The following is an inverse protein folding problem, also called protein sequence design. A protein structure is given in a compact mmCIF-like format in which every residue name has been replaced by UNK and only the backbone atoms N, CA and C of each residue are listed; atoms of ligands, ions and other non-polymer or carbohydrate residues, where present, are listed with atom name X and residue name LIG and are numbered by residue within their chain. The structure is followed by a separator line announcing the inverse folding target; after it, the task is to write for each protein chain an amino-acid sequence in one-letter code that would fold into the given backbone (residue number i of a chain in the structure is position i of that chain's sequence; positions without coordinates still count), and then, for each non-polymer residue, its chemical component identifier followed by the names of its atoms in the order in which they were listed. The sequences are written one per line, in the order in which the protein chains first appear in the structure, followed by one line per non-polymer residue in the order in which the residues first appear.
data_IF_017896608248
#
_entry.id   IF_017896608248
#
_cell.length_a   1.000
_cell.length_b   1.000
_cell.length_c   1.000
_cell.angle_alpha   90.00
_cell.angle_beta   90.00
_cell.angle_gamma   90.00
#
_symmetry.space_group_name_H-M   'P 1'
#
loop_
_entity.id
_entity.type
_entity.pdbx_description
1 polymer ?
#
# COMPACT_ATOMS: atom_id res chain seq x y z
N UNK A 1 -3.30 0.67 -19.64
CA UNK A 1 -3.09 0.98 -18.24
C UNK A 1 -2.92 -0.47 -17.22
N UNK A 2 -1.75 0.10 -16.69
CA UNK A 2 -1.39 -1.15 -15.86
C UNK A 2 -1.47 -1.12 -13.86
N UNK A 3 -3.17 -0.51 -13.58
CA UNK A 3 -3.90 -1.45 -12.60
C UNK A 3 -5.23 -1.06 -12.57
N UNK A 4 -4.98 -2.62 -12.37
CA UNK A 4 -6.52 -2.63 -11.54
C UNK A 4 -7.41 -1.57 -10.81
N UNK A 5 -9.06 -1.69 -10.60
CA UNK A 5 -9.60 -0.98 -10.06
C UNK A 5 -9.56 -0.50 -8.51
N UNK A 6 -9.15 -2.27 -7.54
CA UNK A 6 -8.83 -1.66 -6.53
C UNK A 6 -7.18 -1.42 -5.83
N UNK A 7 -6.63 -1.08 -6.95
CA UNK A 7 -5.20 -0.45 -6.78
C UNK A 7 -3.91 -1.43 -7.25
N UNK A 8 -4.48 -2.83 -6.99
CA UNK A 8 -3.68 -4.08 -7.37
C UNK A 8 -2.64 -3.29 -9.03
N UNK A 9 -1.50 -3.22 -9.39
CA UNK A 9 -1.00 -3.63 -10.31
C UNK A 9 -1.47 -4.94 -11.11
N UNK A 10 -1.60 -4.58 -12.51
CA UNK A 10 -1.58 -5.81 -13.65
C UNK A 10 -0.43 -6.88 -13.39
N UNK A 11 -1.27 -8.01 -13.17
CA UNK A 11 0.12 -9.26 -12.57
C UNK A 11 -0.70 -10.47 -13.24
N UNK A 12 -0.81 -11.88 -12.40
CA UNK A 12 -0.61 -12.81 -12.79
C UNK A 12 -1.18 -13.83 -11.57
N UNK A 13 -1.61 -14.80 -11.31
CA UNK A 13 -1.10 -15.77 -10.23
C UNK A 13 -1.70 -17.29 -10.86
N UNK A 14 -0.11 -18.04 -9.77
CA UNK A 14 -0.02 -19.21 -10.48
C UNK A 14 -0.64 -19.89 -9.29
N UNK A 15 -2.00 -20.87 -10.07
CA UNK A 15 -2.22 -21.88 -8.68
C UNK A 15 -1.62 -23.29 -8.72
N UNK A 16 -0.59 -24.18 -7.74
CA UNK A 16 -0.02 -25.16 -8.08
C UNK A 16 -1.13 -25.74 -6.68
N UNK A 17 -1.41 -26.92 -7.53
CA UNK A 17 -2.37 -27.66 -6.82
C UNK A 17 -1.75 -29.00 -6.29
N UNK A 18 -1.65 -29.83 -5.28
CA UNK A 18 -1.47 -30.98 -4.56
C UNK A 18 -2.04 -31.94 -4.80
N UNK A 19 -1.55 -33.12 -4.36
CA UNK A 19 -2.04 -34.24 -3.37
C UNK A 19 -2.74 -33.74 -2.53
N UNK A 20 -4.12 -34.70 -2.93
CA UNK A 20 -5.61 -34.77 -1.45
C UNK A 20 -6.13 -33.22 -1.23
N UNK A 21 -6.17 -32.60 -2.16
CA UNK A 21 -6.55 -31.07 -2.63
C UNK A 21 -5.87 -30.14 -1.89
N UNK A 22 -4.86 -30.62 -1.66
CA UNK A 22 -4.06 -28.96 -1.28
C UNK A 22 -3.48 -28.45 -2.43
N UNK A 23 -3.41 -26.78 -2.01
CA UNK A 23 -2.99 -25.77 -3.11
C UNK A 23 -2.00 -25.30 -2.16
N UNK A 24 -1.23 -24.43 -3.38
CA UNK A 24 -1.08 -22.39 -3.00
C UNK A 24 -0.98 -21.77 -3.84
N UNK A 25 -1.01 -20.67 -4.12
CA UNK A 25 -1.54 -19.64 -4.79
C UNK A 25 -0.01 -18.67 -4.76
N UNK A 26 0.72 -18.10 -5.68
CA UNK A 26 1.74 -17.25 -5.74
C UNK A 26 1.14 -16.19 -6.70
N UNK A 27 1.24 -14.79 -6.44
CA UNK A 27 0.77 -13.69 -7.22
C UNK A 27 2.35 -13.11 -8.07
N UNK A 28 2.31 -12.95 -9.05
CA UNK A 28 3.49 -11.64 -9.49
C UNK A 28 3.51 -10.59 -10.51
N UNK A 29 3.83 -9.60 -9.62
CA UNK A 29 3.56 -8.58 -10.49
C UNK A 29 4.11 -8.25 -12.18
N UNK A 30 3.31 -7.80 -12.36
CA UNK A 30 3.35 -7.27 -14.31
C UNK A 30 3.85 -6.26 -14.55
N UNK A 31 3.68 -5.06 -13.69
CA UNK A 31 3.95 -3.52 -13.91
C UNK A 31 5.20 -3.16 -13.05
N UNK A 32 5.93 -3.80 -11.71
CA UNK A 32 6.99 -3.29 -11.34
C UNK A 32 7.56 -4.97 -11.24
N UNK A 33 8.98 -4.97 -10.17
CA UNK A 33 9.47 -6.23 -10.01
C UNK A 33 8.32 -7.24 -9.53
N UNK A 34 8.67 -8.87 -10.00
CA UNK A 34 8.00 -9.63 -10.29
C UNK A 34 7.31 -10.31 -8.86
N UNK A 35 8.26 -10.10 -8.08
CA UNK A 35 8.32 -10.34 -6.20
C UNK A 35 7.91 -9.09 -5.64
N UNK A 36 7.14 -8.32 -6.16
CA UNK A 36 6.62 -6.91 -5.44
C UNK A 36 5.49 -7.43 -5.27
N UNK A 37 4.72 -7.20 -3.48
CA UNK A 37 3.81 -7.84 -3.09
C UNK A 37 2.66 -6.46 -2.54
N UNK A 38 3.34 -5.53 -1.84
CA UNK A 38 2.81 -4.76 -1.33
C UNK A 38 3.00 -3.55 -1.60
N UNK A 39 2.06 -2.80 -2.33
CA UNK A 39 2.08 -1.33 -2.27
C UNK A 39 1.86 -0.29 -1.11
N UNK A 40 2.62 0.67 -1.33
CA UNK A 40 2.13 1.89 0.00
C UNK A 40 1.71 3.36 -0.59
N UNK A 41 1.63 4.22 0.35
CA UNK A 41 1.10 4.86 0.14
C UNK A 41 1.24 6.04 1.78
N UNK A 42 1.72 7.16 1.59
CA UNK A 42 1.90 7.59 2.79
C UNK A 42 1.83 9.69 1.90
N UNK A 43 1.57 10.38 3.03
CA UNK A 43 2.08 11.62 3.06
C UNK A 43 3.68 12.19 3.04
N UNK A 44 3.94 12.91 1.63
CA UNK A 44 5.46 13.20 1.61
C UNK A 44 5.84 13.87 3.11
N UNK A 45 5.22 14.56 3.36
CA UNK A 45 5.20 15.98 4.14
C UNK A 45 4.51 15.88 5.27
N UNK A 46 4.36 16.13 6.47
CA UNK A 46 3.19 16.27 7.55
C UNK A 46 3.81 17.25 8.98
N UNK A 47 3.08 17.67 9.40
CA UNK A 47 2.96 19.21 10.13
C UNK A 47 3.25 18.08 11.43
N UNK A 48 4.35 18.51 12.02
CA UNK A 48 4.85 18.18 13.46
C UNK A 48 4.05 18.48 14.23
N UNK A 49 3.35 17.52 15.18
CA UNK A 49 1.98 17.63 16.27
C UNK A 49 0.64 18.02 15.79
N UNK A 50 0.58 17.60 13.88
CA UNK A 50 -0.63 17.59 13.26
C UNK A 50 -1.86 16.55 13.80
N UNK A 51 -3.07 17.03 14.60
CA UNK A 51 -4.13 16.02 14.68
C UNK A 51 -4.94 16.58 14.16
N UNK A 52 -6.44 14.86 13.81
CA UNK A 52 -5.62 13.77 13.45
C UNK A 52 -4.98 13.50 12.58
N UNK A 53 -4.03 12.37 13.29
CA UNK A 53 -3.06 11.53 12.27
C UNK A 53 -3.19 11.09 11.23
N UNK A 54 -2.24 11.15 10.16
CA UNK A 54 -2.17 10.53 8.97
C UNK A 54 -1.99 9.52 9.20
N UNK A 55 -2.58 8.24 7.83
CA UNK A 55 -2.27 6.86 8.16
C UNK A 55 -0.82 6.65 6.51
N UNK A 56 -0.61 5.83 7.18
CA UNK A 56 0.34 5.38 5.85
C UNK A 56 -0.36 3.55 5.69
N UNK A 57 -0.44 3.53 3.95
CA UNK A 57 -1.71 2.59 3.60
C UNK A 57 -1.18 1.39 2.97
N UNK A 58 -1.43 0.10 3.19
CA UNK A 58 -0.32 -0.85 2.50
C UNK A 58 -2.06 -1.27 1.78
N UNK A 59 -1.48 -1.83 0.46
CA UNK A 59 -2.15 -2.36 -0.10
C UNK A 59 -1.40 -3.60 -0.95
N UNK A 60 -1.74 -5.15 -0.08
CA UNK A 60 -1.10 -6.18 -0.20
C UNK A 60 -1.72 -6.98 -1.15
N UNK A 61 -1.07 -7.06 -2.31
CA UNK A 61 -1.74 -7.62 -3.33
C UNK A 61 -1.98 -9.26 -3.32
N UNK A 62 -3.39 -9.58 -3.64
CA UNK A 62 -4.25 -10.47 -3.50
C UNK A 62 -4.34 -11.05 -1.62
N UNK A 63 -3.79 -10.31 -0.98
CA UNK A 63 -4.25 -10.02 0.47
C UNK A 63 -5.60 -11.22 1.03
N UNK A 64 -5.72 -11.90 1.95
CA UNK A 64 -6.56 -12.79 2.19
C UNK A 64 -7.00 -12.20 3.87
N UNK A 65 -8.18 -12.96 4.39
CA UNK A 65 -8.78 -12.51 5.28
C UNK A 65 -7.60 -13.24 6.62
N UNK A 66 -6.85 -14.10 6.62
CA UNK A 66 -6.02 -14.43 7.64
C UNK A 66 -4.83 -13.93 7.37
N UNK A 67 -4.49 -12.89 6.07
CA UNK A 67 -3.15 -12.16 6.39
C UNK A 67 -2.94 -11.50 7.36
N UNK A 68 -1.88 -11.31 8.02
CA UNK A 68 -1.59 -10.28 9.01
C UNK A 68 -0.57 -9.31 8.67
N UNK A 69 -0.80 -8.19 8.50
CA UNK A 69 0.34 -6.83 7.98
C UNK A 69 0.61 -6.32 9.18
N UNK A 70 1.59 -5.89 9.23
CA UNK A 70 2.59 -5.24 10.35
C UNK A 70 3.35 -3.87 9.93
N UNK A 71 3.16 -2.73 10.67
CA UNK A 71 4.68 -1.96 10.55
C UNK A 71 5.26 -0.78 11.57
N UNK A 72 6.12 -0.58 11.53
CA UNK A 72 7.28 0.11 12.39
C UNK A 72 7.54 1.19 11.68
N UNK A 73 8.05 2.35 12.92
CA UNK A 73 8.35 3.69 12.38
C UNK A 73 9.63 3.62 12.82
N UNK A 74 10.81 3.35 11.87
CA UNK A 74 12.48 4.05 11.78
C UNK A 74 12.84 2.36 12.36
N UNK A 75 13.36 2.25 13.37
CA UNK A 75 14.05 0.92 13.92
C UNK A 75 13.01 0.62 15.52
N UNK A 76 11.59 1.18 15.56
CA UNK A 76 10.95 0.99 16.57
C UNK A 76 9.98 -0.52 16.69
N UNK A 77 9.31 -0.63 17.58
CA UNK A 77 8.60 -1.86 17.71
C UNK A 77 7.50 -1.95 16.39
N UNK A 78 7.42 -3.16 15.98
CA UNK A 78 6.27 -3.45 15.12
C UNK A 78 4.93 -3.24 15.90
N UNK A 79 3.92 -2.89 15.38
CA UNK A 79 2.78 -2.70 15.44
C UNK A 79 1.67 -2.98 13.79
N UNK A 80 0.27 -3.44 14.51
CA UNK A 80 -0.60 -4.20 13.68
C UNK A 80 -0.96 -3.39 12.86
N UNK A 81 -1.20 -3.37 11.50
CA UNK A 81 -2.23 -2.64 10.72
C UNK A 81 -3.56 -2.71 10.70
N UNK A 82 -4.49 -2.06 10.60
CA UNK A 82 -6.07 -2.83 10.68
C UNK A 82 -6.60 -2.83 9.18
N UNK A 83 -6.87 -3.88 8.81
CA UNK A 83 -7.90 -3.72 7.77
C UNK A 83 -8.54 -2.73 7.11
N UNK A 84 -8.91 -1.58 6.34
CA UNK A 84 -9.43 -0.45 5.96
C UNK A 84 -10.07 -0.64 4.56
N UNK A 85 -11.30 -1.46 4.40
CA UNK A 85 -11.65 -1.43 2.70
C UNK A 85 -11.95 -0.53 2.49
N UNK A 86 -10.79 -0.20 1.72
CA UNK A 86 -11.09 1.18 1.16
C UNK A 86 -10.68 1.66 -0.49
N UNK A 87 -11.04 2.76 -1.32
CA UNK A 87 -10.39 3.24 -2.23
C UNK A 87 -8.63 3.02 -1.75
N UNK A 88 -7.73 2.60 -2.71
CA UNK A 88 -6.59 2.71 -2.83
C UNK A 88 -6.47 3.97 -2.95
N UNK A 89 -5.39 5.01 -2.06
CA UNK A 89 -5.12 6.41 -2.24
C UNK A 89 -4.46 6.57 -2.92
N UNK A 90 -2.91 5.72 -3.62
CA UNK A 90 -2.26 5.88 -4.79
C UNK A 90 -3.29 5.90 -5.90
N UNK A 91 -3.98 5.00 -6.35
CA UNK A 91 -4.99 5.01 -7.49
C UNK A 91 -5.99 6.32 -7.80
N UNK A 92 -6.81 6.62 -6.25
CA UNK A 92 -7.39 7.88 -5.89
C UNK A 92 -6.82 9.11 -6.46
N UNK A 93 -5.18 9.40 -5.65
CA UNK A 93 -4.62 10.63 -6.91
C UNK A 93 -4.27 10.86 -8.16
N UNK A 94 -4.21 9.32 -8.65
CA UNK A 94 -4.16 9.03 -9.97
C UNK A 94 -5.51 9.67 -10.46
N UNK A 95 -6.25 9.23 -10.41
CA UNK A 95 -7.60 9.55 -11.26
C UNK A 95 -8.23 10.69 -10.67
N UNK A 96 -7.52 11.57 -9.55
CA UNK A 96 -7.78 13.31 -9.37
C UNK A 96 -6.63 13.50 -10.08
N UNK A 97 -5.72 13.31 -10.41
CA UNK A 97 -4.80 14.23 -11.48
C UNK A 97 -5.07 14.00 -12.91
N UNK A 98 -5.85 13.01 -12.97
CA UNK A 98 -6.35 12.48 -14.58
C UNK A 98 -7.30 13.61 -14.46
N UNK A 99 -8.41 13.54 -14.15
CA UNK A 99 -9.58 14.92 -13.58
C UNK A 99 -9.58 16.24 -14.01
N UNK A 100 -8.12 16.50 -13.33
CA UNK A 100 -7.56 18.10 -13.64
C UNK A 100 -6.52 18.03 -14.52
N UNK A 101 -6.68 17.25 -15.11
CA UNK A 101 -5.82 17.84 -17.08
C UNK A 101 -6.41 17.85 -18.09
N UNK A 102 -5.82 19.21 -18.50
CA UNK A 102 -6.52 19.55 -19.29
C UNK A 102 -6.34 18.99 -20.90
N UNK A 103 -5.50 17.94 -21.12
CA UNK A 103 -4.93 17.49 -22.23
C UNK A 103 -5.34 15.99 -22.03
N UNK A 104 -5.49 15.10 -22.68
CA UNK A 104 -5.23 13.57 -22.95
C UNK A 104 -3.81 13.15 -23.06
N UNK A 105 -3.41 12.14 -22.34
CA UNK A 105 -2.39 11.06 -22.04
C UNK A 105 -2.40 10.63 -23.73
N UNK A 106 -1.15 10.11 -23.91
CA UNK A 106 -0.93 8.95 -25.20
C UNK A 106 -1.62 7.61 -24.76
N UNK A 107 -1.66 7.26 -23.23
CA UNK A 107 -2.66 5.84 -22.96
C UNK A 107 -4.00 6.11 -22.38
N UNK A 108 -4.59 5.47 -21.95
CA UNK A 108 -5.87 5.40 -21.56
C UNK A 108 -5.65 5.58 -19.75
N UNK A 109 -6.96 6.24 -19.48
CA UNK A 109 -7.07 6.74 -18.04
C UNK A 109 -7.00 5.16 -17.16
N UNK A 110 -6.44 4.96 -15.97
CA UNK A 110 -6.37 4.23 -15.17
C UNK A 110 -7.97 4.13 -14.48
N UNK A 111 -8.48 2.80 -14.02
CA UNK A 111 -9.93 2.40 -13.71
C UNK A 111 -9.95 3.11 -12.80
N UNK A 112 -11.74 3.64 -12.33
CA UNK A 112 -11.83 4.37 -11.47
C UNK A 112 -11.53 3.73 -9.97
N UNK A 113 -11.14 4.08 -8.71
CA UNK A 113 -10.98 3.52 -8.13
C UNK A 113 -12.28 3.03 -7.21
N UNK A 114 -11.85 1.56 -6.37
CA UNK A 114 -13.17 0.86 -6.04
C UNK A 114 -12.03 0.26 -4.57
N UNK A 115 -12.95 0.23 -3.87
CA UNK A 115 -12.68 -0.33 -2.44
C UNK A 115 -11.91 -1.36 -2.50
N UNK A 116 -10.82 -1.73 -2.28
CA UNK A 116 -9.47 -2.62 -1.80
C UNK A 116 -10.44 -3.66 -0.66
N UNK A 117 -10.29 -4.81 -0.57
CA UNK A 117 -10.79 -5.83 0.38
C UNK A 117 -9.67 -6.25 1.25
N UNK A 118 -8.28 -5.78 0.32
CA UNK A 118 -6.57 -6.20 0.86
C UNK A 118 -6.09 -4.59 0.94
N UNK A 119 -6.70 -3.87 1.59
CA UNK A 119 -5.90 -2.23 1.75
C UNK A 119 -5.93 -2.52 3.66
N UNK A 120 -4.87 -2.00 3.83
CA UNK A 120 -4.36 -1.78 5.53
C UNK A 120 -3.84 -0.40 5.91
N UNK A 121 -4.35 -0.04 7.01
CA UNK A 121 -3.88 1.21 7.47
C UNK A 121 -3.16 1.11 9.20
N UNK A 122 -2.09 2.11 8.86
CA UNK A 122 -1.45 2.33 9.96
C UNK A 122 -1.34 3.48 10.50
N UNK A 123 -1.16 3.98 11.44
CA UNK A 123 -1.50 5.38 12.06
C UNK A 123 0.21 5.90 12.14
N UNK A 124 0.54 7.24 11.43
CA UNK A 124 1.55 7.94 11.38
C UNK A 124 2.02 8.52 12.21
N UNK A 125 2.67 8.55 13.38
CA UNK A 125 3.70 9.57 14.46
C UNK A 125 3.58 11.03 13.88
N UNK A 126 3.39 12.16 14.31
CA UNK A 126 3.09 13.29 14.28
C UNK A 126 3.69 14.16 15.48
N UNK A 127 4.59 13.49 16.80
CA UNK A 127 4.52 14.21 17.76
C UNK A 127 6.64 14.06 18.01
N UNK A 128 6.89 12.74 16.92
CA UNK A 128 8.24 12.73 16.89
C UNK A 128 8.86 13.62 16.01
N UNK A 129 10.87 13.72 16.19
CA UNK A 129 11.56 15.06 15.75
C UNK A 129 11.19 15.38 14.30
N UNK A 130 11.24 16.56 13.85
CA UNK A 130 11.53 16.86 12.69
C UNK A 130 12.52 16.70 11.97
N UNK A 131 12.42 15.83 10.92
CA UNK A 131 13.10 14.81 9.99
C UNK A 131 12.24 14.00 8.79
N UNK A 132 13.03 13.51 8.33
CA UNK A 132 12.86 12.04 7.90
C UNK A 132 12.64 11.07 8.84
N UNK A 133 11.34 10.11 8.23
CA UNK A 133 10.95 8.92 9.18
C UNK A 133 10.94 7.94 8.32
N UNK A 134 11.34 6.59 8.32
CA UNK A 134 11.59 5.51 7.68
C UNK A 134 9.82 4.52 8.21
N UNK A 135 9.56 4.11 7.04
CA UNK A 135 8.31 3.45 7.47
C UNK A 135 8.24 1.93 6.59
N UNK A 136 8.44 1.25 7.72
CA UNK A 136 8.54 -0.13 6.92
C UNK A 136 7.12 -1.27 7.28
N UNK A 137 6.69 -1.67 6.33
CA UNK A 137 5.96 -2.91 6.42
C UNK A 137 5.76 -4.01 5.97
N UNK A 138 5.40 -5.26 6.71
CA UNK A 138 5.44 -6.13 6.43
C UNK A 138 4.24 -7.26 6.12
N UNK A 139 4.17 -8.25 5.43
CA UNK A 139 2.87 -8.81 5.35
C UNK A 139 3.16 -10.21 5.39
N UNK A 140 2.31 -11.33 6.37
CA UNK A 140 2.68 -12.49 6.23
C UNK A 140 1.16 -13.38 5.53
N UNK A 141 1.89 -14.07 4.66
CA UNK A 141 0.45 -14.88 4.27
C UNK A 141 1.19 -16.40 4.17
N UNK A 142 0.07 -17.38 4.03
CA UNK A 142 -0.09 -18.46 4.48
C UNK A 142 0.84 -19.37 3.41
N UNK A 143 1.05 -18.78 1.83
CA UNK A 143 1.62 -19.57 0.86
C UNK A 143 2.92 -18.98 0.51
N UNK A 144 2.88 -17.42 0.74
CA UNK A 144 3.74 -16.58 -0.30
C UNK A 144 5.40 -16.51 0.91
N UNK A 145 4.98 -16.61 2.33
CA UNK A 145 5.32 -16.52 3.23
C UNK A 145 5.41 -14.96 3.98
N UNK A 146 6.98 -14.21 4.01
CA UNK A 146 6.71 -12.86 4.22
C UNK A 146 7.29 -11.91 3.43
N UNK A 147 6.27 -10.72 3.20
CA UNK A 147 6.72 -10.20 2.20
C UNK A 147 7.02 -8.52 2.53
N UNK A 148 8.05 -7.74 2.34
CA UNK A 148 8.12 -5.87 3.07
C UNK A 148 8.26 -5.23 2.12
N UNK A 149 8.07 -4.15 2.29
CA UNK A 149 8.17 -2.83 1.54
C UNK A 149 8.16 -1.44 2.38
N UNK A 150 9.09 -0.63 2.15
CA UNK A 150 9.06 0.56 2.66
C UNK A 150 9.11 2.36 2.11
N UNK A 151 8.48 3.10 3.02
CA UNK A 151 8.52 4.27 2.18
C UNK A 151 8.80 5.47 3.31
N UNK A 152 8.93 6.31 3.05
CA UNK A 152 8.88 7.34 4.39
C UNK A 152 8.14 8.95 3.97
N UNK A 153 8.34 9.24 5.22
CA UNK A 153 7.64 10.55 5.78
C UNK A 153 8.45 11.46 6.07
N UNK A 154 8.19 12.93 5.99
CA UNK A 154 8.97 13.87 6.95
C UNK A 154 7.99 14.47 7.37
N UNK A 155 8.46 15.08 8.82
CA UNK A 155 7.93 16.21 9.65
C UNK A 155 8.51 17.16 9.60
N UNK A 156 7.62 18.18 9.81
CA UNK A 156 8.26 19.82 9.51
C UNK A 156 7.06 20.43 10.37
N UNK A 157 7.74 21.31 11.31
CA UNK A 157 7.23 22.61 11.95
C UNK A 157 6.35 23.58 10.52
N UNK A 158 5.36 24.01 10.83
CA UNK A 158 5.12 24.98 10.15
C UNK A 158 6.04 26.40 10.06
N UNK A 159 6.13 26.80 9.38
CA UNK A 159 7.03 27.99 9.02
C UNK A 159 5.63 29.11 9.40
N UNK A 160 6.34 30.31 10.09
CA UNK A 160 5.40 31.14 10.95
C UNK A 160 5.00 32.04 9.88
#
# INVERSE_FOLDING_TARGET
DSTMADGTPNGYAVLEVKGGGAYSLAWHNARDAADTQIGLHAPKVLRRGAYPGWGVYANVYMGMDDTRVEYRIDDGEWKPMQRFPSADPALLAENMRDDLADQLRGYDRSPEAEPSPHLWRGALPTHLEVGEHRVEVRAFDRWRGEARAVTRYRLADAEP
#
